data_IF_485611327385
#
_entry.id   IF_485611327385
#
_cell.length_a   1.000
_cell.length_b   1.000
_cell.length_c   1.000
_cell.angle_alpha   90.00
_cell.angle_beta   90.00
_cell.angle_gamma   90.00
#
_symmetry.space_group_name_H-M   'P 1'
#
loop_
_entity.id
_entity.type
_entity.pdbx_description
1 polymer ?
#
# COMPACT_ATOMS: atom_id res chain seq x y z
N UNK A 1 8.36 -9.90 -5.67
CA UNK A 1 9.35 -9.45 -4.73
C UNK A 1 10.05 -10.91 -4.53
N UNK A 2 11.58 -10.93 -3.95
CA UNK A 2 12.78 -11.96 -3.27
C UNK A 2 11.83 -12.02 -1.92
N UNK A 3 11.37 -12.97 -1.62
CA UNK A 3 11.30 -13.24 -0.29
C UNK A 3 12.50 -13.94 0.57
N UNK A 4 12.75 -13.18 1.90
CA UNK A 4 13.94 -13.14 2.64
C UNK A 4 13.57 -13.80 3.72
N UNK A 5 13.47 -15.65 3.61
CA UNK A 5 13.04 -16.12 4.59
C UNK A 5 14.71 -16.41 5.55
N UNK A 6 15.57 -16.21 5.06
CA UNK A 6 16.71 -16.49 6.01
C UNK A 6 17.05 -14.86 7.31
N UNK A 7 16.36 -13.54 6.52
CA UNK A 7 16.10 -12.43 7.27
C UNK A 7 16.17 -12.84 8.74
N UNK A 8 17.38 -12.25 9.34
CA UNK A 8 18.03 -12.55 10.79
C UNK A 8 16.44 -11.30 11.55
N UNK A 9 15.62 -11.92 12.08
CA UNK A 9 14.34 -11.35 13.29
C UNK A 9 14.80 -10.32 14.12
N UNK A 10 16.29 -10.55 14.27
CA UNK A 10 16.64 -10.04 15.36
C UNK A 10 16.87 -7.87 15.27
N UNK A 11 17.00 -7.94 13.77
CA UNK A 11 17.10 -6.64 13.66
C UNK A 11 15.45 -5.85 12.96
N UNK A 12 14.68 -6.99 13.23
CA UNK A 12 13.94 -6.07 12.55
C UNK A 12 12.24 -5.54 14.00
N UNK A 13 11.77 -4.32 13.98
CA UNK A 13 11.08 -4.21 15.04
C UNK A 13 10.48 -5.17 16.10
N UNK A 14 10.11 -5.20 17.16
CA UNK A 14 9.66 -6.31 18.37
C UNK A 14 8.73 -6.79 18.19
N UNK A 15 8.22 -7.02 17.06
CA UNK A 15 6.93 -7.77 16.64
C UNK A 15 7.04 -8.20 15.44
N UNK A 16 8.12 -8.36 15.11
CA UNK A 16 9.01 -9.48 13.89
C UNK A 16 9.63 -10.40 14.79
N UNK A 17 10.45 -9.78 15.93
CA UNK A 17 11.63 -10.44 16.51
C UNK A 17 11.51 -11.88 16.82
N UNK A 18 10.74 -12.75 16.96
CA UNK A 18 10.83 -14.13 17.45
C UNK A 18 9.75 -14.96 16.36
N UNK A 19 9.34 -14.53 15.75
CA UNK A 19 8.99 -15.39 14.07
C UNK A 19 9.23 -16.33 13.76
N UNK A 20 8.92 -17.32 13.95
CA UNK A 20 9.38 -18.67 13.80
C UNK A 20 10.02 -18.96 12.21
N UNK A 21 10.97 -19.82 12.16
CA UNK A 21 11.50 -19.80 10.23
C UNK A 21 10.30 -20.46 9.72
N UNK A 22 10.12 -20.12 8.47
CA UNK A 22 9.00 -20.64 7.79
C UNK A 22 9.78 -22.38 7.03
N UNK A 23 8.69 -23.09 7.65
CA UNK A 23 9.07 -24.50 6.96
C UNK A 23 8.55 -24.70 5.18
N UNK A 24 9.30 -25.79 4.68
CA UNK A 24 8.93 -26.01 3.49
C UNK A 24 7.73 -25.91 2.90
N UNK A 25 6.42 -26.78 3.31
CA UNK A 25 5.26 -26.26 3.28
C UNK A 25 4.92 -25.03 3.00
N UNK A 26 4.85 -24.19 3.98
CA UNK A 26 4.50 -22.97 3.97
C UNK A 26 5.04 -21.99 3.34
N UNK A 27 6.41 -22.18 2.76
CA UNK A 27 7.21 -21.44 1.73
C UNK A 27 6.09 -21.98 0.64
N UNK A 28 5.85 -23.30 0.30
CA UNK A 28 5.50 -23.99 -0.88
C UNK A 28 3.93 -22.94 -1.48
N UNK A 29 3.23 -23.24 -0.24
CA UNK A 29 2.23 -22.57 0.26
C UNK A 29 1.99 -21.07 -0.53
N UNK A 30 3.08 -20.20 0.05
CA UNK A 30 2.97 -18.58 -0.29
C UNK A 30 3.47 -18.88 -1.87
N UNK A 31 4.12 -19.56 -2.04
CA UNK A 31 4.39 -19.96 -3.48
C UNK A 31 3.27 -19.61 -4.70
N UNK A 32 2.42 -20.81 -4.23
CA UNK A 32 1.24 -20.98 -4.98
C UNK A 32 0.34 -19.79 -4.95
N UNK A 33 0.32 -19.40 -3.31
CA UNK A 33 -0.84 -18.12 -3.48
C UNK A 33 -0.10 -17.02 -4.31
N UNK A 34 1.18 -16.68 -4.86
CA UNK A 34 1.77 -15.37 -4.86
C UNK A 34 1.00 -15.66 -7.05
N UNK A 35 1.40 -17.06 -6.78
CA UNK A 35 1.05 -17.59 -8.27
C UNK A 35 -0.22 -16.80 -8.67
N UNK A 36 -0.79 -17.53 -7.80
CA UNK A 36 -2.63 -17.55 -7.95
C UNK A 36 -3.06 -15.69 -8.25
N UNK A 37 -2.78 -15.16 -7.22
CA UNK A 37 -2.61 -13.60 -7.45
C UNK A 37 -2.32 -12.89 -8.57
N UNK A 38 -0.61 -13.02 -8.95
CA UNK A 38 -0.32 -13.16 -10.19
C UNK A 38 -1.21 -13.00 -11.71
N UNK A 39 -1.86 -14.83 -11.68
CA UNK A 39 -3.11 -14.67 -12.76
C UNK A 39 -4.37 -14.26 -11.95
N UNK A 40 -4.55 -13.40 -11.34
CA UNK A 40 -5.91 -12.89 -10.82
C UNK A 40 -5.83 -11.60 -11.16
N UNK A 41 -4.25 -11.06 -11.24
CA UNK A 41 -3.85 -9.59 -11.95
C UNK A 41 -3.97 -9.58 -13.49
N UNK A 42 -4.18 -10.81 -14.12
CA UNK A 42 -4.06 -10.98 -15.30
C UNK A 42 -5.90 -10.51 -15.83
N UNK A 43 -7.11 -10.78 -15.00
CA UNK A 43 -7.82 -10.60 -15.42
C UNK A 43 -8.72 -8.84 -15.26
N UNK A 44 -7.62 -8.60 -14.22
CA UNK A 44 -7.11 -6.69 -14.25
C UNK A 44 -6.34 -6.35 -15.12
N UNK A 45 -5.54 -6.35 -15.63
CA UNK A 45 -4.89 -6.09 -16.59
C UNK A 45 -5.71 -6.04 -18.25
N UNK A 46 -6.16 -7.29 -18.37
CA UNK A 46 -7.80 -7.24 -19.33
C UNK A 46 -8.66 -6.77 -19.13
N UNK A 47 -8.93 -6.18 -18.09
CA UNK A 47 -10.17 -5.21 -17.98
C UNK A 47 -9.43 -3.32 -17.89
N UNK A 48 -8.23 -3.01 -17.85
CA UNK A 48 -7.89 -2.22 -18.09
C UNK A 48 -7.86 -2.41 -19.19
N UNK A 49 -7.21 -2.84 -20.32
CA UNK A 49 -7.32 -3.16 -21.81
C UNK A 49 -8.72 -2.66 -22.59
N UNK A 50 -9.53 -3.44 -21.69
CA UNK A 50 -10.86 -3.03 -22.48
C UNK A 50 -11.68 -1.44 -21.74
N UNK A 51 -11.61 -0.99 -20.62
CA UNK A 51 -11.50 0.45 -20.35
C UNK A 51 -11.18 1.44 -21.47
N UNK A 52 -9.68 1.03 -21.99
CA UNK A 52 -8.61 1.92 -22.59
C UNK A 52 -9.12 1.73 -24.38
N UNK A 53 -9.52 0.70 -24.61
CA UNK A 53 -10.56 -0.42 -26.31
C UNK A 53 -11.70 1.16 -26.10
N UNK A 54 -12.58 1.00 -25.01
CA UNK A 54 -13.44 1.86 -25.52
C UNK A 54 -12.91 3.47 -25.95
N UNK A 55 -11.85 3.82 -24.80
CA UNK A 55 -11.60 5.31 -25.08
C UNK A 55 -10.98 5.54 -26.28
N UNK A 56 -10.81 4.50 -27.35
CA UNK A 56 -9.62 4.46 -28.56
C UNK A 56 -11.21 5.53 -29.77
N UNK A 57 -12.41 5.04 -29.72
CA UNK A 57 -13.28 5.63 -30.34
C UNK A 57 -13.74 6.60 -29.72
N UNK A 58 -13.73 7.08 -28.67
CA UNK A 58 -13.92 8.26 -28.02
C UNK A 58 -12.91 9.02 -27.67
N UNK A 59 -12.07 9.44 -28.26
CA UNK A 59 -11.06 10.79 -28.08
C UNK A 59 -10.98 11.79 -27.64
N UNK A 60 -12.50 12.44 -27.81
CA UNK A 60 -13.39 13.65 -26.67
C UNK A 60 -13.43 13.31 -25.54
N UNK A 61 -13.84 12.50 -25.14
CA UNK A 61 -14.15 11.99 -23.74
C UNK A 61 -12.68 11.56 -23.22
N UNK A 62 -11.98 10.76 -23.45
CA UNK A 62 -10.44 10.54 -23.06
C UNK A 62 -9.60 11.58 -22.77
N UNK A 63 -9.72 12.65 -24.07
CA UNK A 63 -9.33 14.59 -23.55
C UNK A 63 -9.46 15.31 -22.71
N UNK A 64 -10.85 14.41 -21.89
CA UNK A 64 -11.96 15.59 -20.48
C UNK A 64 -11.91 14.30 -19.63
N UNK A 65 -10.65 13.43 -19.81
CA UNK A 65 -10.72 12.38 -18.37
C UNK A 65 -9.96 12.30 -17.63
N UNK A 66 -9.92 12.56 -16.27
CA UNK A 66 -8.79 12.07 -15.41
C UNK A 66 -9.19 10.29 -15.33
N UNK A 67 -7.69 9.73 -14.86
CA UNK A 67 -7.87 8.27 -14.96
C UNK A 67 -6.71 8.12 -14.01
N UNK A 68 -6.96 8.17 -12.77
CA UNK A 68 -6.40 7.45 -11.23
C UNK A 68 -6.26 5.68 -11.51
N UNK A 69 -5.45 5.22 -11.15
CA UNK A 69 -5.18 3.43 -10.73
C UNK A 69 -4.47 3.88 -9.44
N UNK A 70 -4.80 2.65 -8.04
CA UNK A 70 -4.73 2.59 -7.28
C UNK A 70 -5.01 1.36 -6.18
N UNK A 71 -4.32 1.23 -5.57
CA UNK A 71 -4.53 0.40 -4.08
C UNK A 71 -4.92 1.15 -2.69
N UNK A 72 -6.06 0.36 -2.45
CA UNK A 72 -5.91 0.25 -0.88
C UNK A 72 -4.77 0.01 0.07
N UNK A 73 -4.40 -0.76 -0.08
CA UNK A 73 -2.94 -1.32 1.01
C UNK A 73 -2.51 -2.02 -0.15
N UNK A 74 -1.15 -2.67 0.49
CA UNK A 74 -0.45 -3.71 -0.06
C UNK A 74 -0.45 -4.97 0.57
N UNK A 75 0.22 -5.95 -0.06
CA UNK A 75 0.11 -7.47 0.71
C UNK A 75 1.59 -8.21 0.73
N UNK A 76 1.65 -8.58 2.31
CA UNK A 76 3.05 -9.51 2.33
C UNK A 76 2.74 -10.93 2.20
N UNK A 77 3.20 -11.12 1.82
CA UNK A 77 3.50 -13.06 1.29
C UNK A 77 4.59 -13.46 1.85
N UNK A 78 5.36 -13.23 2.88
CA UNK A 78 6.52 -14.44 3.61
C UNK A 78 7.53 -13.95 4.08
N UNK A 79 7.67 -12.01 3.12
CA UNK A 79 8.30 -11.07 3.62
C UNK A 79 8.55 -11.07 5.24
N UNK A 80 9.65 -10.87 5.46
CA UNK A 80 10.28 -10.62 7.03
C UNK A 80 9.62 -12.54 8.08
N UNK A 81 9.42 -13.34 7.07
CA UNK A 81 8.55 -14.21 7.40
C UNK A 81 6.96 -14.09 8.35
N UNK A 82 6.61 -13.36 7.58
CA UNK A 82 5.58 -13.18 8.06
C UNK A 82 4.33 -14.21 7.55
N UNK A 83 3.41 -14.38 7.92
CA UNK A 83 2.56 -14.98 6.64
C UNK A 83 1.97 -14.11 5.65
N UNK A 84 0.52 -14.71 5.17
CA UNK A 84 0.22 -14.25 3.94
C UNK A 84 -0.75 -12.89 4.47
N UNK A 85 -0.82 -11.94 4.43
CA UNK A 85 -1.44 -10.94 4.95
C UNK A 85 -1.26 -9.27 4.28
N UNK A 86 -2.14 -8.51 5.63
CA UNK A 86 -2.05 -6.83 5.34
C UNK A 86 -1.92 -6.45 7.03
N UNK A 87 -1.81 -4.93 7.38
CA UNK A 87 -1.77 -5.01 8.89
C UNK A 87 -0.12 -4.54 9.25
N UNK A 88 1.05 -4.72 8.68
CA UNK A 88 1.78 -4.65 9.26
C UNK A 88 2.48 -2.89 8.55
N UNK A 89 2.86 -2.19 9.33
CA UNK A 89 4.03 -0.88 8.93
C UNK A 89 5.29 -1.34 8.38
N UNK A 90 5.12 -1.99 7.14
CA UNK A 90 6.22 -2.53 5.99
C UNK A 90 5.63 -1.72 4.52
N UNK A 91 7.02 -1.51 3.81
CA UNK A 91 6.46 -1.55 2.65
C UNK A 91 5.45 -1.94 1.92
N UNK A 92 5.57 -3.33 1.88
CA UNK A 92 4.83 -4.26 1.32
C UNK A 92 3.72 -3.96 1.59
N UNK A 93 3.05 -3.46 2.74
CA UNK A 93 1.54 -3.12 3.16
C UNK A 93 1.30 -1.84 3.25
N UNK A 94 2.29 -0.87 2.22
CA UNK A 94 1.54 0.15 2.83
C UNK A 94 2.20 1.52 1.83
N UNK A 95 3.33 0.59 0.71
CA UNK A 95 3.09 1.21 -0.01
C UNK A 95 2.84 0.97 -1.49
N UNK A 96 1.62 1.51 -1.53
CA UNK A 96 1.15 1.41 -2.83
C UNK A 96 1.64 1.96 -4.31
N UNK A 97 0.58 1.70 -5.40
CA UNK A 97 0.87 1.98 -6.46
C UNK A 97 -0.18 3.86 -6.58
N UNK A 98 0.30 4.51 -7.23
CA UNK A 98 -0.53 5.35 -7.42
C UNK A 98 0.07 6.49 -9.01
N UNK A 99 -0.99 5.96 -9.84
CA UNK A 99 -0.69 6.41 -11.54
C UNK A 99 -1.82 7.44 -11.66
N UNK A 100 -1.59 8.70 -12.51
CA UNK A 100 -2.36 9.75 -12.48
C UNK A 100 -2.24 9.68 -14.35
N UNK A 101 -3.55 9.78 -14.71
CA UNK A 101 -3.25 10.36 -16.43
C UNK A 101 -4.39 11.03 -16.63
N UNK A 102 -4.49 12.30 -17.59
CA UNK A 102 -5.15 12.99 -18.01
C UNK A 102 -5.43 15.05 -18.47
N UNK A 103 -5.96 15.52 -18.28
CA UNK A 103 -5.60 17.02 -19.01
C UNK A 103 -4.76 17.36 -18.20
N UNK A 104 -3.97 17.80 -18.40
CA UNK A 104 -2.99 18.46 -17.93
C UNK A 104 -2.17 18.22 -16.70
N UNK A 105 -2.05 16.64 -16.46
CA UNK A 105 -1.43 15.62 -16.14
C UNK A 105 0.21 15.65 -16.25
N UNK A 106 0.97 15.87 -15.88
CA UNK A 106 3.04 16.02 -16.53
C UNK A 106 2.55 14.24 -16.97
N UNK A 107 3.29 14.35 -18.30
CA UNK A 107 3.19 12.85 -19.18
C UNK A 107 4.89 12.53 -18.60
N UNK A 108 5.09 11.19 -18.40
CA UNK A 108 6.39 10.44 -18.13
C UNK A 108 7.10 10.78 -16.82
N UNK A 109 6.32 11.74 -16.07
CA UNK A 109 6.79 12.11 -14.36
C UNK A 109 6.90 11.15 -13.18
N UNK A 110 8.05 11.01 -12.83
CA UNK A 110 8.02 9.95 -11.46
C UNK A 110 7.54 11.43 -10.63
N UNK A 111 7.09 11.18 -9.44
CA UNK A 111 7.43 12.17 -8.30
C UNK A 111 7.72 11.24 -6.93
N UNK A 112 9.00 11.34 -6.58
CA UNK A 112 9.26 10.86 -5.63
C UNK A 112 9.27 11.63 -4.13
N UNK A 113 7.66 11.90 -3.73
CA UNK A 113 7.56 12.98 -2.95
C UNK A 113 6.13 11.17 -2.10
N UNK A 114 6.43 11.79 -0.63
CA UNK A 114 5.55 10.84 0.07
C UNK A 114 3.91 11.53 0.06
N UNK A 115 3.24 10.60 -0.15
CA UNK A 115 1.98 10.50 -0.32
C UNK A 115 1.12 9.77 0.47
N UNK A 116 -0.15 10.04 0.70
CA UNK A 116 -0.95 8.90 1.47
C UNK A 116 -2.37 9.17 1.02
N UNK A 117 -3.52 8.35 1.00
CA UNK A 117 -5.20 8.41 0.45
C UNK A 117 -5.56 9.42 1.02
N UNK A 118 -5.32 10.32 2.06
CA UNK A 118 -5.48 11.11 2.87
C UNK A 118 -5.36 12.34 1.67
N UNK A 119 -4.85 12.28 0.96
CA UNK A 119 -4.53 13.41 -0.07
C UNK A 119 -5.32 13.36 -1.48
N UNK A 120 -5.82 12.28 -1.93
CA UNK A 120 -6.79 12.01 -2.66
C UNK A 120 -8.24 12.90 -3.26
N UNK A 121 -8.71 13.27 -1.81
CA UNK A 121 -9.77 14.35 -1.74
C UNK A 121 -8.83 15.55 -2.50
N UNK A 122 -8.14 16.52 -1.63
CA UNK A 122 -7.60 17.33 -1.81
C UNK A 122 -7.02 17.66 -3.15
N UNK A 123 -6.78 16.33 -3.44
CA UNK A 123 -5.93 16.34 -5.05
C UNK A 123 -7.43 16.22 -6.15
N UNK A 124 -8.73 15.76 -6.11
CA UNK A 124 -9.45 15.92 -6.56
C UNK A 124 -10.23 17.36 -7.24
N UNK A 125 -10.32 18.13 -5.79
CA UNK A 125 -10.86 19.44 -5.51
C UNK A 125 -9.94 20.19 -6.45
N UNK A 126 -8.63 20.20 -6.45
CA UNK A 126 -7.79 20.98 -7.39
C UNK A 126 -7.50 20.70 -8.37
N UNK A 127 -8.20 19.14 -9.28
CA UNK A 127 -8.07 18.97 -10.58
C UNK A 127 -9.68 19.16 -10.77
N UNK A 128 -10.78 19.06 -9.93
CA UNK A 128 -11.74 20.32 -10.38
C UNK A 128 -12.25 21.21 -9.92
N UNK A 129 -11.39 22.27 -10.00
CA UNK A 129 -11.46 23.58 -9.59
C UNK A 129 -12.33 23.99 -8.45
N UNK A 130 -12.30 22.92 -7.76
CA UNK A 130 -13.23 23.46 -6.74
C UNK A 130 -12.67 24.21 -5.24
N UNK A 131 -12.88 24.84 -4.79
CA UNK A 131 -12.21 25.56 -3.25
C UNK A 131 -12.09 23.87 -2.37
N UNK A 132 -10.78 24.30 -1.48
CA UNK A 132 -9.98 23.41 -0.81
C UNK A 132 -10.89 23.57 0.38
N UNK A 133 -10.89 22.71 0.93
CA UNK A 133 -11.57 22.50 2.83
C UNK A 133 -10.61 22.52 3.75
N UNK A 134 -10.78 23.50 4.69
CA UNK A 134 -10.12 23.75 5.58
C UNK A 134 -9.85 22.39 7.08
N UNK A 135 -10.99 21.44 6.31
CA UNK A 135 -10.95 20.29 7.43
C UNK A 135 -10.47 18.61 6.66
N UNK A 136 -9.93 19.56 5.13
CA UNK A 136 -8.87 17.95 5.18
C UNK A 136 -7.69 17.61 5.73
N UNK A 137 -7.50 16.15 6.17
CA UNK A 137 -6.02 15.38 7.03
C UNK A 137 -4.85 15.95 6.07
N UNK A 138 -5.08 15.97 4.52
CA UNK A 138 -4.39 15.93 3.56
C UNK A 138 -4.07 16.91 2.72
N UNK A 139 -2.96 17.21 1.34
CA UNK A 139 -2.62 18.57 0.57
C UNK A 139 -2.87 17.54 -0.83
N UNK A 140 -3.40 18.61 -1.97
CA UNK A 140 -3.05 18.25 -3.07
C UNK A 140 -1.68 17.64 -3.63
N UNK A 141 -2.19 16.43 -3.72
CA UNK A 141 -0.67 16.30 -5.30
C UNK A 141 -0.49 16.86 -6.33
N UNK A 142 1.05 17.31 -6.45
CA UNK A 142 1.37 18.30 -7.54
C UNK A 142 1.39 17.47 -9.14
N UNK A 143 0.04 16.92 -9.41
CA UNK A 143 0.39 15.95 -10.66
C UNK A 143 -0.12 16.78 -11.71
N UNK A 144 -0.19 18.05 -11.68
CA UNK A 144 -0.40 18.81 -13.12
C UNK A 144 1.14 19.31 -13.42
N UNK A 145 1.67 19.20 -14.30
CA UNK A 145 2.78 20.03 -14.75
C UNK A 145 2.93 21.46 -14.01
N UNK A 146 1.83 21.87 -14.12
CA UNK A 146 2.27 23.77 -13.65
C UNK A 146 2.68 23.74 -12.41
N UNK A 147 2.11 22.57 -11.39
CA UNK A 147 2.13 22.35 -10.32
C UNK A 147 3.47 21.80 -9.99
N UNK A 148 4.64 21.46 -10.33
CA UNK A 148 5.62 20.44 -10.28
C UNK A 148 6.96 21.33 -10.51
N UNK A 149 7.10 22.39 -9.06
CA UNK A 149 7.82 23.70 -9.16
C UNK A 149 9.18 22.99 -8.13
N UNK A 150 10.26 23.37 -8.14
CA UNK A 150 11.51 22.77 -7.06
C UNK A 150 11.24 22.93 -5.57
N UNK A 151 10.41 24.14 -5.40
CA UNK A 151 9.85 23.91 -4.21
C UNK A 151 8.34 23.22 -3.59
N UNK A 152 7.72 22.49 -4.03
CA UNK A 152 6.76 21.43 -4.79
C UNK A 152 6.98 20.27 -3.31
N UNK A 153 7.45 20.89 -2.47
CA UNK A 153 7.60 19.67 -1.10
C UNK A 153 6.21 19.77 -0.42
N UNK A 154 5.67 18.93 -0.39
CA UNK A 154 4.16 18.69 0.15
C UNK A 154 4.50 18.63 1.43
N UNK A 155 5.00 17.45 2.08
CA UNK A 155 5.53 17.09 3.50
C UNK A 155 6.68 16.11 3.01
N UNK A 156 7.46 15.78 4.03
CA UNK A 156 8.29 14.99 4.22
C UNK A 156 8.52 13.34 4.41
N UNK A 157 7.17 13.44 5.52
CA UNK A 157 6.91 12.43 5.99
C UNK A 157 5.13 12.22 5.73
N UNK A 158 4.78 10.53 5.99
CA UNK A 158 3.42 10.18 5.68
C UNK A 158 2.98 9.49 7.40
N UNK A 159 1.70 9.79 8.18
CA UNK A 159 1.25 8.98 8.77
C UNK A 159 0.82 7.39 8.58
N UNK A 160 1.03 6.54 9.24
CA UNK A 160 0.43 5.39 9.25
C UNK A 160 -0.37 4.91 10.09
N UNK A 161 -1.65 4.23 10.60
CA UNK A 161 -1.47 3.86 11.76
C UNK A 161 -2.69 2.55 11.73
N UNK A 162 -2.32 2.10 12.69
CA UNK A 162 -3.48 0.38 12.63
C UNK A 162 -3.95 0.05 13.65
N UNK A 163 -5.47 -0.13 13.95
CA UNK A 163 -6.11 -0.07 14.48
C UNK A 163 -6.67 -1.68 14.80
N UNK A 164 -6.57 -2.50 16.01
CA UNK A 164 -7.40 -4.28 15.92
C UNK A 164 -6.08 -5.19 16.00
N UNK A 165 -7.36 -6.01 15.63
CA UNK A 165 -6.25 -7.68 15.61
C UNK A 165 -6.26 -7.96 13.94
N UNK A 166 -5.08 -8.06 13.67
CA UNK A 166 -4.59 -8.39 12.42
C UNK A 166 -4.80 -9.77 11.92
N UNK A 167 -5.26 -9.85 11.23
CA UNK A 167 -5.46 -11.78 10.40
C UNK A 167 -4.49 -11.99 9.95
N UNK A 168 -4.39 -13.50 9.67
CA UNK A 168 -3.89 -13.85 8.96
C UNK A 168 -4.69 -14.55 7.50
N UNK A 169 -4.50 -14.11 6.67
CA UNK A 169 -4.53 -14.62 5.60
C UNK A 169 -4.34 -15.97 5.01
N UNK A 170 -5.25 -16.60 4.55
CA UNK A 170 -5.12 -17.97 4.23
C UNK A 170 -4.87 -19.80 5.37
N UNK A 171 -4.14 -20.48 4.88
CA UNK A 171 -5.14 -21.98 5.70
C UNK A 171 -3.66 -22.56 5.99
N UNK A 172 -2.11 -21.96 5.90
CA UNK A 172 -0.53 -23.14 6.03
C UNK A 172 0.13 -22.01 7.14
N UNK A 173 -0.81 -21.50 8.32
CA UNK A 173 -0.16 -20.94 9.51
C UNK A 173 -1.35 -21.01 10.93
N UNK A 174 -1.78 -22.28 10.25
CA UNK A 174 -2.61 -22.05 11.88
C UNK A 174 -2.18 -22.35 13.28
N UNK A 175 -0.72 -22.80 12.81
CA UNK A 175 0.04 -22.91 14.15
C UNK A 175 0.52 -21.48 14.37
N UNK A 176 0.13 -20.55 14.32
CA UNK A 176 0.52 -18.72 14.14
C UNK A 176 -1.15 -17.89 14.51
N UNK A 177 -1.48 -18.51 16.35
CA UNK A 177 -2.62 -18.35 16.38
C UNK A 177 -2.16 -16.15 16.43
N UNK A 178 -3.53 -15.12 15.93
CA UNK A 178 -3.80 -13.87 15.93
C UNK A 178 -3.09 -12.64 15.99
N UNK A 179 -2.08 -13.33 16.55
CA UNK A 179 -0.67 -12.21 16.81
C UNK A 179 0.13 -11.54 16.31
N UNK A 180 -0.25 -11.79 15.05
CA UNK A 180 1.17 -10.81 14.48
C UNK A 180 0.48 -9.68 14.50
N UNK A 181 0.69 -8.38 15.10
CA UNK A 181 0.10 -7.41 15.35
C UNK A 181 1.13 -6.47 16.16
N UNK A 182 1.39 -5.31 15.47
CA UNK A 182 2.20 -4.22 15.71
C UNK A 182 1.92 -3.89 16.81
N UNK A 183 0.24 -4.19 17.44
CA UNK A 183 0.39 -3.06 18.58
C UNK A 183 -0.80 -3.92 19.39
N UNK A 184 -0.40 -5.03 20.35
CA UNK A 184 -0.73 -5.25 21.36
C UNK A 184 -0.59 -4.50 22.81
N UNK A 185 -1.37 -3.58 23.19
CA UNK A 185 -1.82 -3.10 24.32
C UNK A 185 -1.08 -3.38 25.45
N UNK A 186 -1.31 -4.81 25.49
CA UNK A 186 -1.24 -5.50 26.32
C UNK A 186 0.26 -5.84 27.37
N UNK A 187 1.29 -5.71 25.86
CA UNK A 187 2.54 -6.09 26.75
C UNK A 187 3.25 -4.44 27.33
N UNK A 188 2.93 -3.66 28.00
CA UNK A 188 2.92 -2.59 28.40
C UNK A 188 2.93 -2.45 29.93
N UNK A 189 1.68 -3.65 30.66
CA UNK A 189 1.41 -4.04 31.82
C UNK A 189 2.11 -5.45 32.97
N UNK A 190 3.44 -5.41 32.40
CA UNK A 190 4.30 -6.09 33.49
C UNK A 190 5.57 -5.88 33.52
N UNK A 191 5.57 -4.40 34.05
CA UNK A 191 6.65 -3.35 35.43
C UNK A 191 6.40 -4.54 36.04
N UNK A 192 7.48 -5.14 36.66
CA UNK A 192 7.91 -5.35 38.02
C UNK A 192 7.10 -4.14 38.95
N UNK A 193 6.85 -4.25 39.59
CA UNK A 193 6.56 -3.57 40.69
C UNK A 193 7.43 -3.79 42.03
N UNK A 194 8.81 -2.92 42.19
CA UNK A 194 9.90 -2.57 43.29
C UNK A 194 9.18 -2.61 44.28
N UNK A 195 9.60 -3.55 44.87
CA UNK A 195 9.05 -3.77 46.83
C UNK A 195 10.62 -3.09 47.14
#
# INVERSE_FOLDING_TARGET
MPRSPETRTSTLPSYFKDLPRLNKSQVQYLDNFQRRRLQSLQAVDDLVEDIFGTFRDLPDVLANTYIIYTADNGFHLGQNRLPAGKTCGIEEDVNVSFIIGGPGIAKNKILPLPSSHTDLAPTLFKLADIPLRDDFDGLPIPVKFADQTPDSIKTEHVNIEYWGNGIIEGTAFDNLSVQVTPYNHDRASTAPQEG
#
